data_IF_300884410555
#
_entry.id   IF_300884410555
#
_cell.length_a   1.000
_cell.length_b   1.000
_cell.length_c   1.000
_cell.angle_alpha   90.00
_cell.angle_beta   90.00
_cell.angle_gamma   90.00
#
_symmetry.space_group_name_H-M   'P 1'
#
loop_
_entity.id
_entity.type
_entity.pdbx_description
1 polymer ?
#
# COMPACT_ATOMS: atom_id res chain seq x y z
N UNK A 1 11.81 -11.69 11.91
CA UNK A 1 11.24 -11.08 11.44
C UNK A 1 11.18 -10.09 10.34
N UNK A 2 10.92 -9.89 8.76
CA UNK A 2 10.94 -8.56 8.47
C UNK A 2 9.57 -8.43 9.00
N UNK A 3 9.67 -7.17 9.02
CA UNK A 3 8.16 -6.37 9.63
C UNK A 3 7.83 -6.33 8.43
N UNK A 4 6.31 -6.30 8.33
CA UNK A 4 5.23 -5.64 7.11
C UNK A 4 5.22 -4.33 7.29
N UNK A 5 5.07 -3.65 6.08
CA UNK A 5 4.93 -2.67 5.78
C UNK A 5 3.95 -2.07 4.73
N UNK A 6 2.93 -1.53 5.19
CA UNK A 6 2.22 -0.97 4.62
C UNK A 6 2.19 0.03 3.53
N UNK A 7 1.98 -0.22 2.01
CA UNK A 7 2.79 0.81 1.06
C UNK A 7 1.93 1.78 0.09
N UNK A 8 0.39 1.20 0.37
CA UNK A 8 -0.83 2.02 -0.65
C UNK A 8 -1.89 0.72 -0.42
N UNK A 9 -3.28 1.38 -1.06
CA UNK A 9 -3.98 0.65 -1.15
C UNK A 9 -4.05 -0.12 -2.68
N UNK A 10 -4.52 -1.44 -2.41
CA UNK A 10 -4.91 -2.40 -3.52
C UNK A 10 -5.21 -1.47 -4.84
N UNK A 11 -6.18 -0.43 -5.10
CA UNK A 11 -6.36 0.04 -6.32
C UNK A 11 -5.79 1.37 -6.56
N UNK A 12 -4.37 1.24 -5.37
CA UNK A 12 -3.89 2.83 -5.84
C UNK A 12 -2.81 2.64 -7.06
N UNK A 13 -2.65 1.45 -7.75
CA UNK A 13 -2.51 1.11 -8.35
C UNK A 13 -2.70 0.04 -9.66
N UNK A 14 -3.15 0.64 -10.79
CA UNK A 14 -4.37 -0.24 -11.68
C UNK A 14 -3.33 -1.33 -12.91
N UNK A 15 -4.07 -2.01 -13.46
CA UNK A 15 -3.44 -2.68 -14.50
C UNK A 15 -2.22 -2.21 -15.87
N UNK A 16 -1.32 -2.33 -15.75
CA UNK A 16 -0.55 -1.29 -16.70
C UNK A 16 -0.05 0.15 -16.15
N UNK A 17 -0.05 -0.19 -14.54
CA UNK A 17 0.51 1.54 -14.17
C UNK A 17 1.51 1.29 -13.42
N UNK A 18 2.01 2.43 -12.91
CA UNK A 18 3.68 2.26 -12.13
C UNK A 18 3.06 3.24 -11.32
N UNK A 19 3.32 3.21 -9.80
CA UNK A 19 3.43 4.12 -9.13
C UNK A 19 4.35 4.66 -8.31
N UNK A 20 4.89 5.58 -7.37
CA UNK A 20 5.50 5.75 -6.19
C UNK A 20 5.38 4.92 -4.95
N UNK A 21 5.64 3.75 -4.46
CA UNK A 21 5.69 3.28 -3.20
C UNK A 21 6.91 4.18 -2.11
N UNK A 22 6.27 4.04 -1.14
CA UNK A 22 7.52 4.78 -0.12
C UNK A 22 7.65 3.55 1.01
N UNK A 23 8.63 3.33 1.58
CA UNK A 23 9.11 3.02 2.98
C UNK A 23 10.34 3.56 3.52
N UNK A 24 10.75 3.59 4.66
CA UNK A 24 11.51 4.37 5.10
C UNK A 24 12.64 5.11 4.73
N UNK A 25 13.89 4.22 4.44
CA UNK A 25 14.74 4.40 3.28
C UNK A 25 14.56 3.75 1.96
N UNK A 26 13.86 3.92 1.74
CA UNK A 26 13.11 3.15 0.17
C UNK A 26 12.10 3.36 -0.93
N UNK A 27 12.54 4.19 -1.65
CA UNK A 27 11.59 4.45 -2.49
C UNK A 27 11.44 3.26 -3.58
N UNK A 28 10.41 2.22 -4.26
CA UNK A 28 10.54 1.83 -5.17
C UNK A 28 8.92 2.19 -6.42
N UNK A 29 9.36 1.45 -7.22
CA UNK A 29 8.22 1.38 -8.56
C UNK A 29 7.46 0.19 -8.36
N UNK A 30 6.35 0.50 -7.54
CA UNK A 30 5.12 -0.27 -7.69
C UNK A 30 4.18 -0.44 -9.22
N UNK A 31 3.79 -1.21 -9.88
CA UNK A 31 3.14 -1.54 -10.53
C UNK A 31 2.74 -2.69 -10.81
N UNK A 32 1.72 -2.89 -11.89
CA UNK A 32 1.17 -3.93 -11.97
C UNK A 32 1.10 -4.45 -13.48
N UNK A 33 1.46 -5.35 -13.94
CA UNK A 33 1.20 -6.10 -15.52
C UNK A 33 -0.42 -6.02 -15.92
N UNK A 34 -0.70 -6.63 -17.18
CA UNK A 34 -1.82 -7.02 -17.56
C UNK A 34 -2.77 -7.55 -17.10
N UNK A 35 -2.06 -8.70 -16.38
CA UNK A 35 -2.85 -9.32 -15.80
C UNK A 35 -3.62 -9.10 -14.23
N UNK A 36 -2.86 -7.77 -14.27
CA UNK A 36 -2.81 -7.24 -12.56
C UNK A 36 -1.96 -8.22 -11.49
N UNK A 37 -1.18 -8.79 -12.23
CA UNK A 37 0.27 -9.00 -10.75
C UNK A 37 0.95 -7.71 -10.95
N UNK A 38 1.23 -7.80 -9.30
CA UNK A 38 2.05 -6.81 -8.21
C UNK A 38 3.39 -7.33 -8.74
N UNK A 39 3.98 -6.30 -8.78
CA UNK A 39 5.24 -6.26 -8.64
C UNK A 39 6.08 -4.67 -8.74
N UNK A 40 7.36 -4.95 -7.42
CA UNK A 40 7.83 -3.94 -7.23
C UNK A 40 9.18 -3.93 -7.23
N UNK A 41 9.87 -2.74 -7.75
CA UNK A 41 11.52 -2.67 -8.19
C UNK A 41 12.02 -1.56 -7.53
N UNK A 42 12.98 -1.65 -7.04
CA UNK A 42 14.11 -0.37 -6.98
C UNK A 42 13.65 1.24 -7.72
N UNK A 43 13.64 1.70 -7.39
CA UNK A 43 12.97 3.66 -8.27
C UNK A 43 13.99 4.12 -8.82
N UNK A 44 15.48 3.41 -9.41
CA UNK A 44 16.29 4.12 -10.34
C UNK A 44 16.59 2.85 -11.21
N UNK A 45 16.85 3.41 -12.46
CA UNK A 45 17.25 2.77 -13.39
C UNK A 45 18.67 3.15 -13.57
N UNK A 46 19.36 1.68 -13.86
CA UNK A 46 20.63 1.37 -13.38
C UNK A 46 21.60 2.28 -14.91
N UNK A 47 20.82 2.44 -15.97
CA UNK A 47 21.51 3.38 -17.26
C UNK A 47 21.89 4.84 -16.47
N UNK A 48 20.69 5.50 -15.99
CA UNK A 48 21.41 7.07 -15.37
C UNK A 48 20.76 7.70 -14.56
N UNK A 49 19.91 6.73 -13.86
CA UNK A 49 19.59 7.21 -12.32
C UNK A 49 17.67 7.90 -12.09
N UNK A 50 17.11 7.68 -13.89
CA UNK A 50 16.03 8.25 -14.01
C UNK A 50 15.01 7.49 -12.93
N UNK A 51 14.39 8.13 -11.88
CA UNK A 51 13.10 7.29 -11.47
C UNK A 51 11.77 6.49 -12.26
N UNK A 52 11.78 5.04 -11.74
CA UNK A 52 10.89 4.57 -12.49
C UNK A 52 9.63 4.52 -12.35
N UNK A 53 9.33 5.19 -11.54
CA UNK A 53 7.96 5.32 -11.49
C UNK A 53 7.18 6.52 -12.10
N UNK A 54 8.15 7.22 -12.57
CA UNK A 54 8.13 8.01 -13.60
C UNK A 54 7.26 7.05 -15.36
N UNK A 55 7.76 6.17 -15.29
CA UNK A 55 7.73 5.20 -16.21
C UNK A 55 6.60 4.95 -17.07
N UNK A 56 6.68 3.74 -17.40
CA UNK A 56 5.39 3.21 -17.97
C UNK A 56 5.47 1.50 -18.00
N UNK A 57 3.93 0.70 -18.10
CA UNK A 57 4.25 -0.45 -18.33
C UNK A 57 3.90 -0.99 -19.65
N UNK A 58 4.59 -1.73 -20.29
CA UNK A 58 4.26 -1.94 -21.87
C UNK A 58 4.49 -3.24 -21.82
N UNK A 59 3.95 -4.31 -22.40
CA UNK A 59 4.74 -5.76 -22.50
C UNK A 59 4.58 -6.06 -21.80
N UNK A 60 3.80 -6.41 -20.60
CA UNK A 60 4.05 -6.66 -19.18
C UNK A 60 5.49 -6.73 -18.74
N UNK A 61 6.70 -5.41 -18.87
CA UNK A 61 7.46 -4.99 -18.38
C UNK A 61 7.20 -3.24 -18.02
N UNK A 62 8.46 -3.00 -16.94
CA UNK A 62 8.85 -1.43 -16.72
C UNK A 62 9.30 -0.99 -17.34
N UNK A 63 9.01 0.09 -18.56
CA UNK A 63 9.81 0.63 -18.89
C UNK A 63 10.18 2.63 -18.59
N UNK A 64 11.29 2.52 -18.74
CA UNK A 64 12.04 3.48 -18.45
C UNK A 64 11.60 4.79 -19.10
N UNK A 65 11.45 5.63 -18.55
CA UNK A 65 10.79 7.32 -19.73
C UNK A 65 11.55 7.70 -20.24
N UNK A 66 12.71 7.69 -19.41
CA UNK A 66 14.12 8.48 -20.44
C UNK A 66 14.30 7.67 -21.49
N UNK A 67 14.87 6.37 -21.88
CA UNK A 67 15.48 6.11 -22.80
C UNK A 67 14.64 4.74 -23.48
N UNK A 68 13.59 4.25 -22.77
CA UNK A 68 12.93 3.53 -23.26
C UNK A 68 13.29 1.32 -22.51
N UNK A 69 14.55 1.78 -21.28
CA UNK A 69 14.61 0.69 -21.13
C UNK A 69 13.87 -0.18 -20.37
N UNK A 70 13.57 -1.21 -21.07
CA UNK A 70 12.99 -2.23 -20.27
C UNK A 70 12.97 -3.20 -19.63
N UNK A 71 12.23 -3.31 -18.18
CA UNK A 71 12.71 -4.61 -17.23
C UNK A 71 11.59 -5.45 -17.00
N UNK A 72 11.67 -6.90 -16.98
CA UNK A 72 11.24 -7.86 -16.54
C UNK A 72 10.54 -8.07 -15.47
N UNK A 73 9.29 -9.06 -14.37
CA UNK A 73 9.41 -8.36 -13.42
C UNK A 73 10.10 -9.17 -12.36
N UNK A 74 11.08 -9.96 -13.09
CA UNK A 74 12.46 -10.36 -12.01
C UNK A 74 13.39 -9.20 -12.39
N UNK A 75 13.44 -7.79 -13.07
CA UNK A 75 13.77 -6.68 -12.77
C UNK A 75 15.22 -7.10 -13.98
N UNK A 76 15.13 -7.91 -14.44
CA UNK A 76 15.78 -7.69 -15.95
C UNK A 76 15.71 -7.19 -17.01
N UNK A 77 16.72 -6.53 -17.52
CA UNK A 77 16.39 -5.54 -18.80
C UNK A 77 16.20 -6.35 -19.88
N UNK A 78 15.44 -6.37 -20.43
CA UNK A 78 15.01 -7.31 -21.93
C UNK A 78 15.12 -6.34 -23.37
N UNK A 79 14.92 -5.21 -23.24
CA UNK A 79 14.80 -4.62 -24.45
C UNK A 79 15.61 -2.80 -23.79
N UNK A 80 16.49 -2.45 -25.06
CA UNK A 80 17.24 -1.23 -25.58
C UNK A 80 16.93 -0.70 -26.56
N UNK A 81 16.24 0.22 -26.40
CA UNK A 81 15.49 0.47 -28.15
C UNK A 81 16.66 1.14 -29.02
N UNK A 82 17.85 2.20 -28.48
CA UNK A 82 19.24 2.22 -29.55
C UNK A 82 19.49 1.24 -29.83
N UNK A 83 19.10 -0.05 -29.17
CA UNK A 83 20.33 -1.43 -29.47
C UNK A 83 19.19 -2.64 -29.71
N UNK A 84 18.20 -2.61 -30.75
CA UNK A 84 17.17 -3.50 -30.91
C UNK A 84 17.48 -4.88 -31.05
N UNK A 85 18.43 -4.99 -31.63
CA UNK A 85 19.16 -6.58 -31.81
C UNK A 85 20.10 -7.09 -31.90
N UNK A 86 20.20 -6.76 -30.63
CA UNK A 86 21.00 -6.43 -29.16
C UNK A 86 20.47 -7.06 -28.23
N UNK A 87 21.02 -8.07 -27.12
CA UNK A 87 20.00 -8.77 -26.33
C UNK A 87 21.37 -8.16 -25.09
N UNK A 88 20.71 -7.57 -24.56
CA UNK A 88 20.46 -6.86 -22.92
C UNK A 88 21.68 -8.28 -22.08
N UNK A 89 22.41 -7.58 -21.07
CA UNK A 89 23.19 -8.18 -20.29
C UNK A 89 22.41 -8.70 -19.04
N UNK A 90 22.43 -10.12 -18.57
CA UNK A 90 21.68 -10.24 -17.19
C UNK A 90 22.23 -8.96 -16.21
N UNK A 91 23.90 -8.76 -15.97
CA UNK A 91 24.64 -7.99 -15.18
C UNK A 91 23.83 -6.98 -14.86
N UNK A 92 22.51 -6.40 -15.95
CA UNK A 92 22.14 -4.73 -15.87
C UNK A 92 20.41 -5.32 -15.52
N UNK A 93 20.31 -5.02 -14.36
CA UNK A 93 19.01 -5.22 -13.54
C UNK A 93 18.44 -4.42 -12.53
N UNK A 94 17.16 -4.46 -12.09
CA UNK A 94 16.52 -3.96 -11.25
C UNK A 94 16.14 -4.58 -10.03
N UNK A 95 17.12 -3.68 -8.34
CA UNK A 95 16.59 -5.25 -7.33
C UNK A 95 15.21 -5.20 -7.31
N UNK A 96 14.41 -6.50 -6.88
CA UNK A 96 13.25 -6.82 -6.86
C UNK A 96 12.79 -6.81 -5.14
N UNK A 97 11.96 -6.55 -4.98
CA UNK A 97 11.30 -6.05 -3.43
C UNK A 97 9.96 -7.17 -3.67
N UNK A 98 9.84 -8.19 -2.76
CA UNK A 98 8.89 -8.58 -2.28
C UNK A 98 7.30 -7.74 -1.39
N UNK A 99 6.34 -8.19 -2.07
CA UNK A 99 5.22 -7.68 -1.90
C UNK A 99 3.75 -8.41 -1.87
N UNK A 100 2.95 -7.90 -1.45
CA UNK A 100 1.80 -8.82 -0.99
C UNK A 100 0.65 -8.19 -0.85
N UNK A 101 -0.71 -8.37 -1.54
CA UNK A 101 -2.00 -8.03 -1.38
C UNK A 101 -2.42 -8.37 -0.63
N UNK A 102 -2.93 -8.03 0.53
CA UNK A 102 -4.39 -8.04 1.44
C UNK A 102 -4.87 -7.58 1.97
N UNK A 103 -6.17 -7.92 2.35
CA UNK A 103 -6.65 -7.30 2.87
C UNK A 103 -7.09 -5.84 2.89
N UNK A 104 -7.30 -5.28 0.70
CA UNK A 104 -7.30 -4.24 0.51
C UNK A 104 -5.85 -3.39 0.07
N UNK A 105 -4.88 -3.78 0.84
CA UNK A 105 -3.59 -3.02 1.41
C UNK A 105 -2.69 -4.20 0.47
N UNK A 106 -1.70 -3.18 -0.22
CA UNK A 106 -0.39 -3.63 -0.53
C UNK A 106 0.61 -3.33 0.42
N UNK A 107 1.22 -4.75 1.06
CA UNK A 107 2.73 -5.04 1.65
C UNK A 107 3.65 -5.36 1.27
N UNK A 108 4.97 -4.59 1.76
CA UNK A 108 6.22 -4.83 2.12
C UNK A 108 6.32 -5.73 2.49
N UNK A 109 6.74 -7.07 2.16
CA UNK A 109 6.85 -8.56 2.87
C UNK A 109 5.62 -9.16 3.10
N UNK A 110 5.20 -10.29 4.09
CA UNK A 110 4.57 -10.67 4.59
C UNK A 110 3.17 -9.71 4.82
N UNK A 111 1.76 -9.75 4.95
CA UNK A 111 1.09 -8.97 4.93
C UNK A 111 0.52 -9.72 6.44
N UNK A 112 0.26 -8.89 7.48
CA UNK A 112 0.05 -9.14 8.72
C UNK A 112 -0.71 -9.85 9.01
N UNK A 113 -1.14 -10.86 9.73
CA UNK A 113 -1.58 -11.82 9.95
C UNK A 113 -2.93 -11.96 10.94
N UNK A 114 -4.06 -12.07 10.05
CA UNK A 114 -5.73 -11.72 10.69
C UNK A 114 -6.00 -13.03 11.39
N UNK A 115 -7.00 -12.52 12.15
CA UNK A 115 -7.89 -13.53 12.59
C UNK A 115 -8.86 -14.24 11.36
N UNK A 116 -9.09 -15.53 11.25
CA UNK A 116 -9.37 -16.14 10.14
C UNK A 116 -10.69 -15.87 9.49
N UNK A 117 -11.41 -15.67 10.55
CA UNK A 117 -12.88 -14.66 10.32
C UNK A 117 -12.50 -13.55 9.11
N UNK A 118 -11.63 -12.73 9.69
CA UNK A 118 -11.44 -11.22 9.35
C UNK A 118 -10.63 -11.16 7.95
N UNK A 119 -9.84 -12.04 8.09
CA UNK A 119 -8.88 -12.98 7.07
C UNK A 119 -9.81 -13.10 5.70
N UNK A 120 -11.09 -13.80 6.00
CA UNK A 120 -12.13 -14.29 4.88
C UNK A 120 -13.10 -12.98 4.39
N UNK A 121 -12.84 -12.02 5.53
CA UNK A 121 -13.49 -10.82 4.56
C UNK A 121 -13.34 -10.16 3.37
N UNK A 122 -14.38 -9.97 2.46
CA UNK A 122 -14.39 -9.14 1.64
C UNK A 122 -13.67 -7.55 1.55
N UNK A 123 -12.61 -7.11 1.43
CA UNK A 123 -11.71 -5.75 1.85
C UNK A 123 -12.43 -4.86 0.59
N UNK A 124 -12.46 -3.51 0.81
CA UNK A 124 -12.89 -2.85 -0.25
C UNK A 124 -11.88 -1.46 -0.09
N UNK A 125 -10.84 -0.93 -0.27
CA UNK A 125 -10.00 0.14 -0.43
C UNK A 125 -11.19 1.26 -0.38
N UNK A 126 -10.78 2.43 0.91
CA UNK A 126 -11.79 3.55 0.61
C UNK A 126 -10.71 4.63 0.87
N UNK A 127 -9.81 5.12 1.37
CA UNK A 127 -9.27 6.09 1.60
C UNK A 127 -7.04 6.06 1.69
N UNK A 128 -6.66 7.05 0.97
CA UNK A 128 -5.44 7.18 2.05
C UNK A 128 -5.40 8.54 2.34
N UNK A 129 -4.60 8.45 3.75
CA UNK A 129 -4.58 10.01 3.73
C UNK A 129 -3.01 10.24 4.05
N UNK A 130 -2.34 11.36 4.10
CA UNK A 130 -0.81 11.44 4.68
C UNK A 130 -0.72 12.25 5.59
N UNK A 131 -0.06 11.98 6.22
CA UNK A 131 0.56 13.41 7.61
C UNK A 131 1.43 13.78 7.99
N UNK A 132 2.18 14.89 8.60
CA UNK A 132 3.45 15.24 8.92
C UNK A 132 3.79 14.66 9.78
N UNK A 133 3.90 13.35 10.23
CA UNK A 133 4.21 13.50 11.92
C UNK A 133 4.74 11.88 11.72
N UNK A 134 5.59 11.52 12.61
CA UNK A 134 6.24 10.03 12.75
C UNK A 134 5.40 9.25 13.11
N UNK A 135 5.14 7.71 12.53
CA UNK A 135 4.76 6.95 12.60
C UNK A 135 4.03 6.85 14.35
N UNK A 136 4.94 6.70 15.21
CA UNK A 136 4.79 6.42 16.44
C UNK A 136 3.92 7.58 17.32
N UNK A 137 4.05 8.84 16.38
CA UNK A 137 3.26 9.93 16.89
C UNK A 137 1.28 9.81 16.56
N UNK A 138 1.24 9.63 15.27
CA UNK A 138 0.05 8.83 14.70
C UNK A 138 -0.59 7.95 14.84
N UNK A 139 0.50 6.90 15.31
CA UNK A 139 -0.50 5.58 15.95
C UNK A 139 -0.76 5.94 17.54
N UNK A 140 0.21 6.92 18.36
CA UNK A 140 -0.45 7.30 19.54
C UNK A 140 -1.86 8.15 19.51
N UNK A 141 -1.87 9.04 18.65
CA UNK A 141 -3.03 9.97 18.30
C UNK A 141 -4.22 9.06 17.99
N UNK A 142 -3.84 8.05 17.25
CA UNK A 142 -5.40 7.11 16.87
C UNK A 142 -5.90 6.31 17.69
N UNK A 143 -4.93 5.81 18.79
CA UNK A 143 -5.16 5.24 19.64
C UNK A 143 -5.97 6.18 20.31
N UNK A 144 -5.60 7.56 20.32
CA UNK A 144 -6.70 7.93 21.62
C UNK A 144 -8.01 8.24 20.62
N UNK A 145 -8.05 8.97 19.38
CA UNK A 145 -9.17 9.97 18.73
C UNK A 145 -9.96 8.80 17.99
N UNK A 146 -9.25 7.57 17.84
CA UNK A 146 -10.06 6.57 16.46
C UNK A 146 -10.68 5.48 17.63
N UNK A 147 -9.86 5.47 19.12
CA UNK A 147 -9.94 3.72 19.02
C UNK A 147 -9.97 3.61 20.46
N UNK A 148 -11.18 4.20 20.96
CA UNK A 148 -11.85 3.69 22.58
C UNK A 148 -12.15 2.80 23.10
N UNK A 149 -11.75 2.01 23.86
CA UNK A 149 -12.23 0.58 24.29
C UNK A 149 -13.96 0.77 24.60
N UNK A 150 -14.23 2.24 24.55
CA UNK A 150 -15.79 2.31 25.21
C UNK A 150 -17.17 1.99 24.18
N UNK A 151 -16.01 2.08 23.12
CA UNK A 151 -16.54 1.39 21.89
C UNK A 151 -16.93 0.05 21.10
N UNK A 152 -16.20 -0.89 22.28
CA UNK A 152 -15.95 -1.94 22.43
C UNK A 152 -15.72 -2.57 21.44
N UNK A 153 -14.50 -1.84 20.42
CA UNK A 153 -14.58 -2.20 19.00
C UNK A 153 -12.86 -2.88 19.62
N UNK A 154 -12.85 -4.08 19.19
CA UNK A 154 -11.45 -5.02 19.14
C UNK A 154 -10.38 -4.56 18.27
N UNK A 155 -9.30 -4.14 18.96
CA UNK A 155 -8.13 -4.52 18.27
C UNK A 155 -7.61 -5.74 18.56
N UNK A 156 -7.67 -6.30 17.49
CA UNK A 156 -6.73 -7.63 17.31
C UNK A 156 -5.69 -7.08 16.94
N UNK A 157 -4.32 -7.36 17.46
CA UNK A 157 -3.04 -6.89 17.32
C UNK A 157 -2.25 -7.49 16.12
N UNK A 158 -1.80 -6.80 14.92
CA UNK A 158 -0.97 -7.23 13.96
C UNK A 158 -0.19 -6.26 13.35
N UNK A 159 1.18 -6.46 14.05
CA UNK A 159 2.00 -5.76 13.96
C UNK A 159 2.39 -4.04 14.53
N UNK A 160 3.74 -3.85 14.42
CA UNK A 160 3.73 -2.60 15.15
C UNK A 160 3.40 -1.45 13.89
N UNK A 161 3.22 -1.39 12.73
CA UNK A 161 2.73 -0.76 11.58
C UNK A 161 1.19 -1.27 10.80
N UNK A 162 0.56 -2.43 12.26
CA UNK A 162 -0.87 -2.06 11.00
C UNK A 162 -2.03 -2.18 12.23
N UNK A 163 -3.30 -1.62 11.87
CA UNK A 163 -4.26 -1.65 13.37
C UNK A 163 -5.48 -1.85 12.80
N UNK A 164 -6.23 -2.44 12.68
CA UNK A 164 -7.68 -3.04 12.49
C UNK A 164 -8.66 -3.09 13.45
N UNK A 165 -9.47 -2.83 12.99
CA UNK A 165 -11.43 -2.64 14.18
C UNK A 165 -11.97 -3.36 13.66
N UNK A 166 -13.12 -3.68 14.59
CA UNK A 166 -14.25 -4.74 14.48
C UNK A 166 -15.20 -3.90 15.46
N UNK A 167 -16.17 -3.43 15.06
CA UNK A 167 -17.67 -2.90 16.07
C UNK A 167 -17.71 -3.76 16.82
N UNK A 168 -17.96 -3.12 18.18
CA UNK A 168 -18.28 -4.60 19.51
C UNK A 168 -19.63 -5.18 19.00
N UNK A 169 -20.48 -4.28 18.78
CA UNK A 169 -21.95 -4.60 19.01
C UNK A 169 -22.53 -5.45 17.98
N UNK A 170 -21.34 -6.06 16.73
CA UNK A 170 -21.60 -6.64 15.25
C UNK A 170 -20.63 -7.48 15.01
N UNK A 171 -20.83 -8.40 16.21
CA UNK A 171 -20.60 -9.73 15.69
C UNK A 171 -22.30 -10.60 15.08
N UNK A 172 -22.52 -9.77 14.83
CA UNK A 172 -24.18 -9.50 13.91
C UNK A 172 -24.20 -9.24 12.56
N UNK A 173 -23.73 -7.68 12.71
CA UNK A 173 -23.61 -7.19 10.94
C UNK A 173 -22.34 -7.31 10.15
N UNK A 174 -21.33 -7.68 11.07
CA UNK A 174 -20.25 -8.56 9.90
C UNK A 174 -19.68 -7.89 8.73
N UNK A 175 -19.24 -6.34 9.73
CA UNK A 175 -18.65 -5.22 8.95
C UNK A 175 -17.30 -4.78 9.88
N UNK A 176 -16.48 -4.21 9.76
CA UNK A 176 -14.86 -3.64 10.06
C UNK A 176 -14.76 -2.59 9.19
N UNK A 177 -13.39 -2.36 9.89
CA UNK A 177 -12.72 -1.71 9.22
C UNK A 177 -10.93 -1.67 9.36
N UNK A 178 -9.90 -1.63 8.10
CA UNK A 178 -8.44 -2.15 8.36
C UNK A 178 -8.09 -0.61 8.41
N UNK A 179 -7.20 -0.23 9.38
CA UNK A 179 -6.26 1.08 9.01
C UNK A 179 -4.89 0.75 9.16
N UNK A 180 -4.30 0.56 7.73
CA UNK A 180 -2.90 -0.03 7.43
C UNK A 180 -1.95 1.19 7.83
N UNK A 181 -1.12 1.58 8.41
CA UNK A 181 -0.15 2.22 8.49
C UNK A 181 1.18 2.27 7.95
N UNK A 182 1.47 3.71 7.37
CA UNK A 182 2.80 3.29 6.59
C UNK A 182 3.71 4.40 7.09
N UNK A 183 4.85 3.93 7.53
CA UNK A 183 6.43 4.57 7.28
C UNK A 183 6.61 5.46 6.22
N UNK A 184 6.31 6.07 5.52
CA UNK A 184 6.43 7.02 4.27
C UNK A 184 8.13 7.73 4.35
N UNK A 185 8.91 7.35 5.27
CA UNK A 185 9.77 8.06 5.53
C UNK A 185 9.93 9.77 6.07
N UNK A 186 10.78 10.46 6.15
CA UNK A 186 11.02 11.72 6.67
C UNK A 186 10.13 12.41 7.44
N UNK A 187 9.80 11.12 8.35
CA UNK A 187 9.05 11.93 9.37
C UNK A 187 7.05 12.06 9.04
N UNK A 188 7.11 11.32 7.88
CA UNK A 188 5.70 11.24 7.29
C UNK A 188 5.06 10.12 7.30
N UNK A 189 3.62 9.87 7.71
CA UNK A 189 3.02 8.55 7.76
C UNK A 189 1.86 8.90 7.01
N UNK A 190 1.71 7.69 6.17
CA UNK A 190 0.33 6.96 5.36
C UNK A 190 -0.33 6.55 6.69
N UNK A 191 -1.90 6.83 5.94
CA UNK A 191 -2.98 6.01 6.97
C UNK A 191 -3.98 5.60 5.45
N UNK A 192 -3.89 4.06 5.56
CA UNK A 192 -5.03 3.36 4.41
C UNK A 192 -5.81 2.60 5.32
N UNK A 193 -7.06 2.85 4.83
CA UNK A 193 -8.29 2.72 4.95
C UNK A 193 -9.00 1.59 4.57
N UNK A 194 -9.15 0.31 4.97
CA UNK A 194 -10.02 -0.42 3.39
C UNK A 194 -11.70 -0.99 4.25
N UNK A 195 -12.29 -0.96 4.34
CA UNK A 195 -13.55 -1.67 4.83
C UNK A 195 -13.34 -3.02 4.76
N UNK A 196 -14.05 -3.56 5.42
CA UNK A 196 -14.52 -4.83 5.60
C UNK A 196 -15.57 -5.47 5.68
N UNK A 197 -15.99 -6.02 4.90
CA UNK A 197 -17.40 -7.29 4.95
C UNK A 197 -17.33 -8.75 5.02
N UNK A 198 -18.46 -9.44 4.82
CA UNK A 198 -18.36 -10.59 4.56
C UNK A 198 -18.20 -10.89 3.14
N UNK A 199 -17.38 -12.03 2.91
CA UNK A 199 -17.36 -11.96 1.70
C UNK A 199 -18.06 -12.08 0.73
N UNK A 200 -19.70 -12.53 0.56
CA UNK A 200 -20.67 -12.36 -0.39
C UNK A 200 -21.40 -10.51 -0.35
N UNK A 201 -20.82 -10.01 0.71
CA UNK A 201 -21.64 -8.35 0.79
C UNK A 201 -20.54 -7.70 -0.13
N UNK A 202 -21.58 -6.13 -0.64
CA UNK A 202 -20.85 -5.34 -1.41
C UNK A 202 -20.74 -4.49 0.18
N UNK A 203 -19.81 -3.72 0.53
CA UNK A 203 -20.07 -2.51 1.22
C UNK A 203 -20.96 -1.61 0.50
N UNK A 204 -21.82 -0.57 1.38
CA UNK A 204 -22.56 0.22 0.55
C UNK A 204 -22.08 1.39 0.86
N UNK A 205 -22.24 2.41 -0.07
CA UNK A 205 -21.31 3.52 -0.73
C UNK A 205 -21.81 4.43 0.59
N UNK A 206 -22.50 5.27 1.05
CA UNK A 206 -22.73 5.79 2.19
C UNK A 206 -22.00 5.51 3.30
N UNK A 207 -21.76 4.03 3.88
CA UNK A 207 -20.72 3.82 4.52
C UNK A 207 -19.45 3.82 3.90
N UNK A 208 -19.39 3.86 2.82
CA UNK A 208 -17.48 4.03 2.34
C UNK A 208 -17.13 5.54 2.43
N UNK A 209 -18.58 6.40 2.26
CA UNK A 209 -18.35 7.88 2.28
C UNK A 209 -18.03 8.18 3.93
N UNK A 210 -18.96 7.86 4.38
CA UNK A 210 -18.82 7.87 5.93
C UNK A 210 -17.33 7.54 6.50
N UNK A 211 -16.74 6.75 6.25
CA UNK A 211 -15.13 6.10 5.98
C UNK A 211 -14.68 7.08 5.67
N UNK A 212 -14.44 7.43 4.63
CA UNK A 212 -14.02 8.22 4.01
C UNK A 212 -13.83 9.69 4.71
N UNK A 213 -14.88 10.40 5.11
CA UNK A 213 -15.57 11.39 5.47
C UNK A 213 -14.59 11.31 7.23
N UNK A 214 -14.77 10.31 7.90
CA UNK A 214 -14.06 10.21 9.32
C UNK A 214 -12.38 10.20 9.43
N UNK A 215 -12.05 9.32 8.62
CA UNK A 215 -10.87 9.19 7.85
C UNK A 215 -10.14 10.79 7.64
N UNK A 216 -10.42 11.62 7.06
CA UNK A 216 -10.03 12.90 6.82
C UNK A 216 -10.34 13.97 8.16
N UNK A 217 -11.43 13.73 9.01
CA UNK A 217 -11.48 14.30 10.06
C UNK A 217 -10.16 13.97 11.18
N UNK A 218 -9.93 12.68 11.08
CA UNK A 218 -8.45 12.46 11.74
C UNK A 218 -7.42 12.83 11.18
N UNK A 219 -6.95 12.59 9.93
CA UNK A 219 -5.81 13.98 9.63
C UNK A 219 -5.91 15.40 9.84
N UNK A 220 -7.14 15.94 9.91
CA UNK A 220 -7.05 17.41 10.14
C UNK A 220 -7.20 17.74 11.72
N UNK A 221 -7.47 16.82 12.71
CA UNK A 221 -7.02 16.35 14.18
C UNK A 221 -5.40 16.31 14.16
N UNK A 222 -5.00 15.53 13.68
CA UNK A 222 -3.74 15.06 13.86
C UNK A 222 -2.78 16.45 13.46
N UNK A 223 -2.88 17.13 12.00
CA UNK A 223 -2.35 18.12 11.58
C UNK A 223 -2.47 19.48 12.50
N UNK A 224 -3.60 19.17 12.77
CA UNK A 224 -3.95 20.72 13.93
C UNK A 224 -3.59 20.16 15.38
N UNK A 225 -2.95 19.02 15.71
CA UNK A 225 -2.29 18.47 16.66
C UNK A 225 -0.71 18.79 16.44
N UNK A 226 -0.13 19.33 15.45
CA UNK A 226 1.11 19.17 15.48
C UNK A 226 1.83 20.16 16.23
N UNK A 227 2.88 20.14 16.81
CA UNK A 227 3.42 21.01 17.55
C UNK A 227 4.13 22.65 16.76
#
# INVERSE_FOLDING_TARGET
MAVSQALALSNAVECNQVILARAPELEMALWRDSTGALHANQNRCPHRGMRLHFGFVRDDRLNCLYHGWSYDNQGHCKYIPAHPSHTPSNMIFLQTHGVQEAHGVIWKGLPPAMPERVAAMRSTPVRSVYVAAALEQVRSAMSVALFSDADGLQHAGIDDNAGYWLPADDYAAQRGCLYALQDAGEGNTGIHLAALTRADAAAPSAWLLALSAQLQAVQLDLEGTAP
#
